data_IF_174253968882
#
_entry.id   IF_174253968882
#
_cell.length_a   1.000
_cell.length_b   1.000
_cell.length_c   1.000
_cell.angle_alpha   90.00
_cell.angle_beta   90.00
_cell.angle_gamma   90.00
#
_symmetry.space_group_name_H-M   'P 1'
#
loop_
_entity.id
_entity.type
_entity.pdbx_description
1 polymer ?
#
# COMPACT_ATOMS: atom_id res chain seq x y z
N UNK A 1 24.70 60.73 -23.15
CA UNK A 1 24.55 60.72 -22.01
C UNK A 1 24.73 58.70 -22.07
N UNK A 2 25.85 58.32 -21.24
CA UNK A 2 26.46 56.84 -20.89
C UNK A 2 26.64 55.80 -21.57
N UNK A 3 28.06 55.29 -21.30
CA UNK A 3 28.57 53.99 -21.52
C UNK A 3 27.79 52.93 -20.95
N UNK A 4 28.18 51.39 -21.63
CA UNK A 4 29.68 51.02 -21.37
C UNK A 4 29.72 49.73 -22.30
N UNK A 5 31.28 49.83 -22.76
CA UNK A 5 31.52 48.53 -23.40
C UNK A 5 31.40 47.39 -22.93
N UNK A 6 30.92 46.07 -23.50
CA UNK A 6 31.45 44.73 -23.49
C UNK A 6 32.26 44.18 -24.61
N UNK A 7 33.52 44.34 -24.69
CA UNK A 7 34.22 43.82 -25.07
C UNK A 7 33.83 42.19 -24.94
N UNK A 8 34.51 41.22 -26.07
CA UNK A 8 34.82 39.73 -26.40
C UNK A 8 33.71 38.84 -26.19
N UNK A 9 33.41 38.06 -26.82
CA UNK A 9 33.20 36.44 -26.85
C UNK A 9 33.34 36.70 -28.38
N UNK A 10 34.18 36.01 -29.17
CA UNK A 10 34.13 35.29 -30.73
C UNK A 10 33.24 34.46 -30.63
N UNK A 11 32.68 34.22 -31.76
CA UNK A 11 31.31 33.02 -32.47
C UNK A 11 32.23 31.84 -32.34
N UNK A 12 31.77 30.91 -31.48
CA UNK A 12 32.66 29.88 -31.77
C UNK A 12 31.77 29.23 -33.09
N UNK A 13 32.14 28.52 -33.68
CA UNK A 13 31.92 27.55 -34.70
C UNK A 13 31.02 26.35 -33.95
N UNK A 14 29.97 26.36 -33.84
CA UNK A 14 29.41 25.17 -33.56
C UNK A 14 30.18 23.92 -34.41
N UNK A 15 30.71 23.06 -33.53
CA UNK A 15 31.08 21.58 -34.40
C UNK A 15 29.81 20.79 -34.29
N UNK A 16 29.46 20.78 -35.29
CA UNK A 16 28.20 19.92 -35.44
C UNK A 16 28.97 18.35 -35.79
N UNK A 17 29.25 18.02 -34.98
CA UNK A 17 30.02 16.38 -34.74
C UNK A 17 28.52 15.85 -34.16
N UNK A 18 27.39 15.95 -34.81
CA UNK A 18 26.46 14.99 -34.44
C UNK A 18 26.55 13.39 -33.78
N UNK A 19 26.90 13.60 -32.70
CA UNK A 19 27.12 12.31 -32.13
C UNK A 19 26.15 11.81 -32.31
N UNK A 20 25.76 11.15 -33.39
CA UNK A 20 24.68 10.08 -33.76
C UNK A 20 25.10 9.14 -32.81
N UNK A 21 24.48 9.37 -31.23
CA UNK A 21 24.09 7.93 -30.16
C UNK A 21 22.89 7.45 -30.77
N UNK A 22 23.29 6.15 -31.92
CA UNK A 22 22.49 4.97 -32.31
C UNK A 22 21.99 5.02 -31.29
N UNK A 23 20.87 4.72 -30.42
CA UNK A 23 20.18 4.22 -29.00
C UNK A 23 20.79 2.79 -29.53
N UNK A 24 21.33 2.37 -28.59
CA UNK A 24 21.58 0.50 -28.05
C UNK A 24 20.65 0.14 -28.43
N UNK A 25 20.32 -1.17 -29.06
CA UNK A 25 19.36 -1.85 -29.89
C UNK A 25 18.29 -2.62 -28.01
N UNK A 26 17.29 -2.17 -28.55
CA UNK A 26 16.37 -2.22 -27.38
C UNK A 26 16.12 -4.07 -27.46
N UNK A 27 16.83 -4.58 -25.97
CA UNK A 27 16.45 -6.08 -26.02
C UNK A 27 14.99 -6.30 -26.70
N UNK A 28 15.40 -7.78 -27.40
CA UNK A 28 14.15 -8.08 -27.77
C UNK A 28 12.98 -8.79 -26.60
N UNK A 29 13.53 -8.49 -25.24
CA UNK A 29 12.80 -8.77 -24.34
C UNK A 29 11.74 -7.47 -24.14
N UNK A 30 10.71 -7.59 -24.72
CA UNK A 30 9.24 -7.13 -24.22
C UNK A 30 9.19 -6.87 -22.82
N UNK A 31 10.02 -6.28 -22.22
CA UNK A 31 9.74 -6.53 -20.48
C UNK A 31 8.54 -4.64 -20.38
N UNK A 32 7.46 -4.56 -21.15
CA UNK A 32 6.48 -4.26 -20.92
C UNK A 32 5.28 -4.85 -20.52
N UNK A 33 4.72 -4.03 -19.10
CA UNK A 33 3.58 -4.74 -18.24
C UNK A 33 2.24 -5.43 -19.82
N UNK A 34 2.16 -6.96 -19.72
CA UNK A 34 1.06 -7.43 -20.54
C UNK A 34 0.30 -6.46 -20.51
N UNK A 35 -0.83 -6.05 -21.95
CA UNK A 35 -1.94 -5.69 -22.02
C UNK A 35 -2.83 -5.74 -21.31
N UNK A 36 -3.37 -4.61 -20.73
CA UNK A 36 -4.80 -4.98 -19.41
C UNK A 36 -5.53 -5.67 -19.97
N UNK A 37 -5.50 -6.66 -21.38
CA UNK A 37 -7.21 -6.63 -21.87
C UNK A 37 -6.89 -8.00 -22.80
N UNK A 38 -6.11 -9.17 -22.10
CA UNK A 38 -6.49 -10.38 -22.68
C UNK A 38 -6.62 -11.51 -21.96
N UNK A 39 -8.24 -11.23 -21.77
CA UNK A 39 -8.53 -12.87 -21.53
C UNK A 39 -8.37 -14.05 -22.37
N UNK A 40 -7.80 -15.18 -22.02
CA UNK A 40 -7.59 -15.94 -21.92
C UNK A 40 -6.54 -16.45 -23.49
N UNK A 41 -4.81 -16.51 -23.46
CA UNK A 41 -4.77 -17.03 -24.35
C UNK A 41 -2.50 -16.86 -24.06
N UNK A 42 -2.31 -17.32 -22.96
CA UNK A 42 -1.20 -17.59 -22.54
C UNK A 42 -0.18 -17.88 -21.22
N UNK A 43 -0.89 -19.31 -21.92
CA UNK A 43 0.41 -20.57 -20.83
C UNK A 43 1.38 -20.01 -20.63
N UNK A 44 2.12 -19.20 -20.03
CA UNK A 44 3.69 -19.04 -19.63
C UNK A 44 4.05 -20.45 -19.20
N UNK A 45 5.33 -20.70 -19.71
CA UNK A 45 5.89 -22.09 -19.53
C UNK A 45 6.16 -22.49 -18.33
N UNK A 46 6.07 -21.14 -17.46
CA UNK A 46 5.58 -21.29 -16.20
C UNK A 46 4.75 -21.52 -14.82
N UNK A 47 3.49 -21.42 -15.93
CA UNK A 47 2.35 -22.01 -14.66
C UNK A 47 1.74 -20.60 -14.74
N UNK A 48 2.70 -19.79 -14.82
CA UNK A 48 1.82 -17.79 -14.52
C UNK A 48 0.90 -17.86 -15.21
N UNK A 49 -0.29 -17.66 -14.63
CA UNK A 49 -1.59 -17.44 -15.02
C UNK A 49 -1.23 -15.66 -15.24
N UNK A 50 -1.10 -15.29 -15.71
CA UNK A 50 -1.53 -13.84 -16.17
C UNK A 50 -2.98 -13.22 -15.93
N UNK A 51 -3.54 -13.32 -14.86
CA UNK A 51 -5.03 -12.93 -14.42
C UNK A 51 -4.70 -12.18 -13.38
N UNK A 52 -5.88 -10.89 -13.60
CA UNK A 52 -6.39 -10.48 -11.67
C UNK A 52 -7.31 -11.25 -11.04
N UNK A 53 -6.25 -11.87 -10.10
CA UNK A 53 -6.97 -12.36 -9.10
C UNK A 53 -8.28 -11.88 -8.30
N UNK A 54 -9.41 -12.97 -8.12
CA UNK A 54 -10.60 -12.41 -7.77
C UNK A 54 -10.38 -11.84 -6.45
N UNK A 55 -11.30 -10.96 -5.24
CA UNK A 55 -10.84 -10.84 -4.26
C UNK A 55 -10.62 -11.55 -3.62
N UNK A 56 -11.48 -12.93 -3.40
CA UNK A 56 -11.84 -13.89 -2.68
C UNK A 56 -10.14 -14.68 -2.82
N UNK A 57 -9.54 -14.93 -4.10
CA UNK A 57 -8.10 -15.33 -3.89
C UNK A 57 -7.53 -14.53 -3.13
N UNK A 58 -7.42 -13.06 -3.42
CA UNK A 58 -6.41 -12.14 -2.57
C UNK A 58 -6.24 -12.48 -1.04
N UNK A 59 -7.42 -12.59 -0.63
CA UNK A 59 -8.05 -12.98 0.81
C UNK A 59 -7.55 -14.52 1.51
N UNK A 60 -7.52 -15.11 0.26
CA UNK A 60 -6.90 -16.68 0.74
C UNK A 60 -5.25 -16.72 0.40
N UNK A 61 -4.73 -15.89 -0.11
CA UNK A 61 -3.29 -15.35 -0.34
C UNK A 61 -2.65 -14.84 0.74
N UNK A 62 -3.22 -13.99 1.80
CA UNK A 62 -3.10 -13.06 2.62
C UNK A 62 -2.70 -14.73 4.18
N UNK A 63 -3.22 -15.65 4.04
CA UNK A 63 -2.47 -16.78 4.68
C UNK A 63 -1.10 -17.87 3.74
N UNK A 64 -0.72 -17.36 3.21
CA UNK A 64 0.21 -17.82 2.01
C UNK A 64 1.70 -18.21 2.89
N UNK A 65 2.33 -19.42 2.84
CA UNK A 65 3.40 -19.42 3.70
C UNK A 65 4.45 -18.30 3.06
N UNK A 66 4.67 -18.22 1.65
CA UNK A 66 5.31 -17.53 0.92
C UNK A 66 4.93 -15.83 1.13
N UNK A 67 6.47 -15.45 1.36
CA UNK A 67 6.52 -13.98 2.03
C UNK A 67 5.71 -12.73 0.64
N UNK A 68 6.49 -13.34 -0.18
CA UNK A 68 6.36 -12.66 -1.40
C UNK A 68 4.70 -12.74 -1.84
N UNK A 69 4.32 -13.58 -1.96
CA UNK A 69 2.51 -13.40 -2.05
C UNK A 69 1.76 -13.11 -1.12
N UNK A 70 2.19 -13.11 -0.04
CA UNK A 70 1.61 -12.33 1.44
C UNK A 70 1.62 -10.73 1.26
N UNK A 71 2.80 -10.21 0.69
CA UNK A 71 3.48 -9.16 0.87
C UNK A 71 2.49 -8.66 -0.43
N UNK A 72 2.62 -8.93 -1.89
CA UNK A 72 1.81 -8.65 -2.69
C UNK A 72 0.24 -8.61 -2.61
N UNK A 73 -0.17 -9.76 -2.26
CA UNK A 73 -1.78 -9.34 -1.37
C UNK A 73 -2.21 -9.14 -1.02
N UNK A 74 -1.20 -8.47 -0.01
CA UNK A 74 -2.07 -7.66 1.39
C UNK A 74 -1.52 -5.89 0.53
N UNK A 75 -0.95 -5.85 0.21
CA UNK A 75 -0.61 -4.41 -1.12
C UNK A 75 -1.86 -4.25 -1.96
N UNK A 76 -2.20 -5.02 -2.65
CA UNK A 76 -3.39 -5.31 -3.52
C UNK A 76 -4.47 -4.98 -3.11
N UNK A 77 -4.88 -5.39 -1.71
CA UNK A 77 -6.38 -5.61 -1.18
C UNK A 77 -5.82 -4.28 -0.53
N UNK A 78 -4.91 -3.42 -0.09
CA UNK A 78 -5.00 -2.22 0.07
C UNK A 78 -5.14 -1.35 -0.80
N UNK A 79 -4.90 -1.51 -1.87
CA UNK A 79 -5.01 -0.66 -3.15
C UNK A 79 -6.56 -0.72 -3.06
N UNK A 80 -7.08 -1.61 -3.25
CA UNK A 80 -8.40 -2.39 -3.63
C UNK A 80 -9.71 -1.49 -2.41
N UNK A 81 -9.24 -1.35 -1.37
CA UNK A 81 -9.81 -0.83 -0.21
C UNK A 81 -9.77 0.47 0.12
N UNK A 82 -9.03 1.23 -0.58
CA UNK A 82 -8.93 2.55 -0.55
C UNK A 82 -10.71 3.57 -0.78
N UNK A 83 -10.95 3.44 -1.73
CA UNK A 83 -12.12 4.32 -1.71
C UNK A 83 -13.17 3.40 -2.19
N UNK A 84 -13.58 2.28 -1.86
CA UNK A 84 -14.72 1.38 -2.71
C UNK A 84 -15.12 0.35 -1.46
N UNK A 85 -16.33 1.01 -0.83
CA UNK A 85 -17.43 0.20 0.00
C UNK A 85 -17.82 -0.58 -0.31
N UNK A 86 -18.19 -1.15 -1.22
CA UNK A 86 -18.61 -2.62 -1.78
C UNK A 86 -17.33 -3.49 -1.43
N UNK A 87 -15.82 -3.00 -1.55
CA UNK A 87 -15.02 -4.22 -1.23
C UNK A 87 -14.95 -4.52 -0.19
N UNK A 88 -15.16 -3.42 0.76
CA UNK A 88 -14.59 -2.69 2.18
C UNK A 88 -15.57 -4.13 2.74
N UNK A 89 -17.00 -4.18 2.33
CA UNK A 89 -17.95 -5.07 2.96
C UNK A 89 -17.63 -6.12 2.31
N UNK A 90 -17.65 -6.68 1.18
CA UNK A 90 -16.35 -7.84 0.41
C UNK A 90 -15.54 -8.62 1.62
N UNK A 91 -14.78 -7.80 2.10
CA UNK A 91 -13.77 -8.47 2.76
C UNK A 91 -13.55 -8.80 3.89
N UNK A 92 -14.71 -8.23 4.83
CA UNK A 92 -15.45 -8.14 5.91
C UNK A 92 -16.34 -9.88 5.89
N UNK A 93 -17.09 -9.89 4.49
CA UNK A 93 -17.92 -11.38 4.14
C UNK A 93 -17.09 -12.65 4.07
N UNK A 94 -16.05 -12.00 2.96
CA UNK A 94 -14.99 -12.89 2.65
C UNK A 94 -13.95 -13.47 4.08
N UNK A 95 -14.04 -12.94 5.28
CA UNK A 95 -13.32 -12.93 6.73
C UNK A 95 -11.86 -12.64 6.29
N UNK A 96 -11.44 -11.69 5.77
CA UNK A 96 -10.36 -10.80 5.61
C UNK A 96 -9.93 -9.97 6.71
N UNK A 97 -11.06 -9.50 7.51
CA UNK A 97 -10.33 -8.86 8.67
C UNK A 97 -9.59 -9.64 9.66
N UNK A 98 -10.26 -11.10 9.71
CA UNK A 98 -9.01 -11.52 10.70
C UNK A 98 -7.64 -11.83 10.20
N UNK A 99 -7.21 -12.32 9.45
CA UNK A 99 -6.25 -12.33 8.06
C UNK A 99 -5.28 -11.07 8.14
N UNK A 100 -6.00 -10.43 8.24
CA UNK A 100 -5.15 -9.32 8.37
C UNK A 100 -4.70 -8.51 9.61
N UNK A 101 -5.27 -8.95 10.56
CA UNK A 101 -4.99 -8.78 12.10
C UNK A 101 -3.98 -9.69 12.59
N UNK A 102 -3.95 -10.67 11.88
CA UNK A 102 -2.83 -11.95 12.22
C UNK A 102 -1.77 -11.17 11.25
N UNK A 103 -1.83 -10.32 10.26
CA UNK A 103 -0.46 -10.03 9.62
C UNK A 103 -0.15 -8.78 9.97
N UNK A 104 -0.49 -8.41 11.35
CA UNK A 104 -0.07 -7.39 12.68
C UNK A 104 1.54 -7.58 12.53
N UNK A 105 1.41 -8.78 13.37
CA UNK A 105 2.24 -9.97 14.18
C UNK A 105 3.19 -10.32 12.64
N UNK A 106 3.42 -10.28 11.59
CA UNK A 106 4.54 -10.50 10.74
C UNK A 106 5.80 -9.54 10.60
N UNK A 107 6.35 -10.82 10.40
CA UNK A 107 8.04 -9.77 10.64
C UNK A 107 8.68 -9.37 9.52
N UNK A 108 8.27 -8.62 8.32
CA UNK A 108 7.81 -8.56 7.37
C UNK A 108 7.51 -7.16 7.14
N UNK A 109 8.09 -5.97 8.07
CA UNK A 109 7.84 -4.44 7.82
C UNK A 109 6.73 -4.08 7.01
N UNK A 110 7.13 -4.48 5.48
CA UNK A 110 5.99 -4.22 4.36
C UNK A 110 4.48 -5.01 4.93
N UNK A 111 4.45 -5.61 5.13
CA UNK A 111 3.29 -6.79 5.27
C UNK A 111 2.59 -5.93 6.27
N UNK A 112 3.22 -5.87 7.75
CA UNK A 112 2.95 -4.69 8.62
C UNK A 112 2.06 -3.69 8.33
N UNK A 113 2.80 -3.03 7.27
CA UNK A 113 2.38 -1.24 6.82
C UNK A 113 1.02 -1.83 5.74
N UNK A 114 1.28 -2.86 4.65
CA UNK A 114 -0.01 -3.34 4.22
C UNK A 114 -1.21 -3.34 5.01
N UNK A 115 -0.92 -4.36 5.62
CA UNK A 115 -2.09 -5.04 6.79
C UNK A 115 -2.67 -3.52 7.78
N UNK A 116 -2.07 -3.16 8.19
CA UNK A 116 -2.32 -1.49 8.54
C UNK A 116 -2.98 -0.65 8.01
N UNK A 117 -2.78 -0.22 7.25
CA UNK A 117 -3.46 0.33 5.73
C UNK A 117 -4.50 -0.28 5.18
N UNK A 118 -4.92 -1.46 5.11
CA UNK A 118 -5.95 -2.08 5.12
C UNK A 118 -7.18 -1.37 5.81
N UNK A 119 -6.70 -1.82 7.22
CA UNK A 119 -7.60 -1.73 8.52
C UNK A 119 -7.94 -0.38 8.51
N UNK A 120 -6.88 0.63 8.12
CA UNK A 120 -7.20 2.13 8.11
C UNK A 120 -8.32 2.41 7.27
N UNK A 121 -8.35 1.61 6.03
CA UNK A 121 -9.34 2.03 4.64
C UNK A 121 -10.85 1.21 5.38
N UNK A 122 -10.80 -0.14 5.61
CA UNK A 122 -11.57 -0.63 6.42
C UNK A 122 -12.01 -0.20 7.45
N UNK A 123 -11.87 0.82 8.37
CA UNK A 123 -12.44 1.42 8.97
C UNK A 123 -13.13 2.75 9.20
N UNK A 124 -12.53 3.07 7.43
CA UNK A 124 -12.74 4.63 7.40
C UNK A 124 -13.94 4.94 6.65
N UNK A 125 -14.89 6.22 7.46
CA UNK A 125 -16.50 6.48 6.99
C UNK A 125 -17.45 5.97 8.16
N UNK A 126 -18.61 5.90 8.08
CA UNK A 126 -19.38 6.22 9.06
C UNK A 126 -20.18 5.05 8.51
N UNK A 127 -20.68 4.59 7.33
CA UNK A 127 -21.02 3.81 6.76
C UNK A 127 -20.63 2.12 6.99
N UNK A 128 -19.09 2.22 7.46
CA UNK A 128 -17.92 1.04 7.90
C UNK A 128 -18.17 0.86 9.23
N UNK A 129 -19.11 1.10 9.80
CA UNK A 129 -18.96 0.56 11.44
C UNK A 129 -19.77 -1.12 11.68
N UNK A 130 -19.65 -1.67 10.44
CA UNK A 130 -20.05 -3.16 10.63
C UNK A 130 -18.71 -3.81 10.86
N UNK A 131 -17.53 -3.32 9.78
CA UNK A 131 -16.61 -3.28 9.42
C UNK A 131 -15.53 -3.12 10.89
N UNK A 132 -15.34 -2.02 11.22
CA UNK A 132 -15.00 -1.26 12.36
C UNK A 132 -15.50 -2.45 14.21
N UNK A 133 -16.85 -2.72 13.90
CA UNK A 133 -16.92 -3.79 14.69
C UNK A 133 -16.64 -5.17 15.07
N UNK A 134 -16.54 -5.86 13.33
CA UNK A 134 -15.83 -6.93 13.41
C UNK A 134 -13.89 -7.11 13.32
N UNK A 135 -13.10 -5.54 13.03
CA UNK A 135 -11.84 -5.27 13.25
C UNK A 135 -11.68 -5.88 14.97
N UNK A 136 -12.85 -4.92 15.95
CA UNK A 136 -12.57 -5.35 17.40
C UNK A 136 -13.20 -6.57 17.64
N UNK A 137 -13.93 -7.40 16.94
CA UNK A 137 -14.15 -8.65 17.38
C UNK A 137 -12.85 -9.68 16.97
N UNK A 138 -12.44 -9.06 16.48
CA UNK A 138 -11.25 -10.60 15.40
C UNK A 138 -9.87 -9.64 16.28
N UNK A 139 -10.01 -8.94 17.54
CA UNK A 139 -9.28 -8.21 18.74
C UNK A 139 -8.06 -7.32 17.81
N UNK A 140 -8.14 -6.70 16.66
CA UNK A 140 -7.41 -5.82 16.07
C UNK A 140 -6.86 -4.48 16.55
N UNK A 141 -7.86 -4.03 17.51
CA UNK A 141 -7.33 -3.16 18.57
C UNK A 141 -6.40 -2.95 19.42
N UNK A 142 -6.52 -4.36 19.60
CA UNK A 142 -5.07 -4.86 21.22
C UNK A 142 -3.79 -5.60 20.40
N UNK A 143 -4.17 -5.94 18.94
CA UNK A 143 -3.06 -6.23 18.08
C UNK A 143 -2.39 -4.81 17.56
N UNK A 144 -2.79 -3.81 17.20
CA UNK A 144 -2.60 -2.82 16.86
C UNK A 144 -1.45 -1.72 17.67
N UNK A 145 -2.25 -2.09 19.14
CA UNK A 145 -1.57 -1.67 20.26
C UNK A 145 -0.33 -2.32 20.52
N UNK A 146 -0.28 -3.68 20.49
CA UNK A 146 1.09 -4.31 20.52
C UNK A 146 1.93 -3.68 19.40
N UNK A 147 1.70 -3.54 18.38
CA UNK A 147 2.24 -3.35 17.15
C UNK A 147 3.13 -2.03 17.25
N UNK A 148 2.72 -0.75 18.16
CA UNK A 148 2.80 0.31 18.38
C UNK A 148 4.07 0.69 19.38
N UNK A 149 4.08 -0.52 20.22
CA UNK A 149 4.98 -0.70 21.09
C UNK A 149 6.51 -1.31 20.76
N UNK A 150 5.76 -2.13 19.62
CA UNK A 150 7.16 -3.09 18.91
C UNK A 150 7.57 -2.65 17.90
N UNK A 151 7.47 -1.77 17.09
CA UNK A 151 7.81 -1.43 15.67
C UNK A 151 8.49 -0.01 15.62
N UNK A 152 10.00 0.05 15.56
CA UNK A 152 10.40 1.10 14.99
C UNK A 152 10.22 1.97 14.11
N UNK A 153 9.13 1.52 12.87
CA UNK A 153 8.92 1.90 11.74
C UNK A 153 8.08 3.13 12.02
N UNK A 154 8.37 4.14 11.41
CA UNK A 154 7.37 5.48 11.56
C UNK A 154 6.22 5.33 10.70
N UNK A 155 6.31 4.87 9.38
CA UNK A 155 5.02 4.60 8.86
C UNK A 155 4.12 3.56 8.74
N UNK A 156 4.41 2.24 9.74
CA UNK A 156 3.54 1.61 10.38
C UNK A 156 3.28 1.94 11.48
N UNK A 157 3.85 3.06 12.18
CA UNK A 157 3.21 3.70 13.48
C UNK A 157 2.13 4.62 13.15
N UNK A 158 2.53 5.32 11.68
CA UNK A 158 1.47 6.36 11.44
C UNK A 158 -0.04 5.25 10.89
N UNK A 159 0.52 4.18 9.82
CA UNK A 159 -1.08 3.40 9.59
C UNK A 159 -1.86 3.08 10.76
N UNK A 160 -1.31 2.80 12.00
CA UNK A 160 -1.54 1.83 12.93
C UNK A 160 -2.24 2.73 14.31
N UNK A 161 -1.82 3.99 14.01
CA UNK A 161 -2.30 5.21 14.97
C UNK A 161 -3.76 5.66 14.27
N UNK A 162 -3.67 5.67 12.62
CA UNK A 162 -4.72 6.39 12.03
C UNK A 162 -5.91 5.18 11.79
N UNK A 163 -5.26 3.87 11.87
CA UNK A 163 -6.47 3.17 12.07
C UNK A 163 -7.08 3.19 13.24
N UNK A 164 -6.35 3.27 14.12
CA UNK A 164 -7.19 3.17 15.84
C UNK A 164 -7.81 4.73 15.95
N UNK A 165 -7.59 5.52 15.28
CA UNK A 165 -8.47 7.15 14.98
C UNK A 165 -9.95 6.80 14.67
N UNK A 166 -9.88 5.72 13.66
CA UNK A 166 -11.08 5.60 12.70
C UNK A 166 -12.08 4.72 13.70
N UNK A 167 -11.17 3.74 14.38
CA UNK A 167 -12.30 2.73 15.21
C UNK A 167 -12.17 3.64 16.35
N UNK A 168 -11.89 4.48 17.03
CA UNK A 168 -12.13 5.44 18.07
C UNK A 168 -13.95 5.88 18.32
N UNK A 169 -13.95 6.02 16.72
CA UNK A 169 -15.60 6.42 16.41
C UNK A 169 -16.51 5.98 16.55
N UNK A 170 -16.28 4.93 17.06
CA UNK A 170 -16.89 3.93 17.50
C UNK A 170 -17.66 3.35 18.78
N UNK A 171 -16.43 3.72 19.44
CA UNK A 171 -16.14 3.50 20.68
C UNK A 171 -15.66 4.64 21.46
N UNK A 172 -16.32 5.47 22.67
CA UNK A 172 -16.11 6.48 23.36
C UNK A 172 -14.70 6.01 24.41
N UNK A 173 -14.65 4.36 24.56
CA UNK A 173 -14.12 4.31 25.55
C UNK A 173 -12.25 4.24 25.10
N UNK A 174 -12.19 3.82 23.89
CA UNK A 174 -11.49 4.47 23.12
C UNK A 174 -10.56 5.65 23.42
N UNK A 175 -11.08 6.56 23.44
CA UNK A 175 -10.65 7.92 23.79
C UNK A 175 -10.02 8.48 24.99
N UNK A 176 -10.11 7.60 25.70
CA UNK A 176 -9.24 7.60 26.72
C UNK A 176 -7.95 7.19 26.59
N UNK A 177 -7.86 5.95 26.20
CA UNK A 177 -6.25 5.51 26.01
C UNK A 177 -6.06 5.67 25.12
N UNK A 178 -6.12 6.39 23.87
CA UNK A 178 -5.67 6.85 22.78
C UNK A 178 -5.34 8.65 23.04
N UNK A 179 -5.94 9.06 24.15
CA UNK A 179 -5.53 10.77 24.18
C UNK A 179 -4.33 10.67 25.11
N UNK A 180 -3.57 9.20 26.04
CA UNK A 180 -2.44 9.77 26.12
C UNK A 180 -1.16 9.45 25.55
N UNK A 181 -1.21 8.53 24.47
CA UNK A 181 -0.06 8.00 23.45
C UNK A 181 -0.45 9.14 22.09
N UNK A 182 -1.61 10.16 21.73
CA UNK A 182 -1.92 11.20 21.16
C UNK A 182 -1.19 12.27 21.12
N UNK A 183 -0.83 13.27 22.30
CA UNK A 183 -0.36 13.88 22.70
C UNK A 183 1.15 13.95 22.76
N UNK A 184 1.95 12.81 22.49
CA UNK A 184 3.60 12.20 22.36
C UNK A 184 3.97 11.86 20.98
N UNK A 185 2.78 12.23 19.81
CA UNK A 185 3.01 12.00 18.59
C UNK A 185 2.96 13.39 17.39
N UNK A 186 2.27 14.56 17.91
CA UNK A 186 2.39 15.53 17.50
C UNK A 186 3.40 17.22 18.19
N UNK A 187 4.06 16.20 19.16
CA UNK A 187 4.96 17.45 19.99
C UNK A 187 6.63 17.10 19.40
#
# INVERSE_FOLDING_TARGET
MKFVEAERYGAVPLLQDEMVRESPPLPDRDDSPPPIHRTHLLKGKDGLHWRDPTLREVIEYLDSADKVEQLNASGYLQHLTFNDNAIKEETRELKGIPKLVKLLGSDVTDIQKNACGCLKNLSFGKENDSNKRAIRAAGGITALIALLRQTPDAHVREEATAALWNLSSCDVSLLHSVSSHFVLFFN
#
